data_IF_205435608241
#
_entry.id   IF_205435608241
#
_cell.length_a   1.000
_cell.length_b   1.000
_cell.length_c   1.000
_cell.angle_alpha   90.00
_cell.angle_beta   90.00
_cell.angle_gamma   90.00
#
_symmetry.space_group_name_H-M   'P 1'
#
loop_
_entity.id
_entity.type
_entity.pdbx_description
1 polymer ?
#
# COMPACT_ATOMS: atom_id res chain seq x y z
N UNK A 1 -76.26 -60.65 -7.46
CA UNK A 1 -76.00 -60.58 -8.92
C UNK A 1 -77.09 -59.56 -8.99
N UNK A 2 -77.12 -58.74 -9.97
CA UNK A 2 -77.87 -58.01 -11.08
C UNK A 2 -79.18 -56.95 -9.80
N UNK A 3 -79.57 -55.64 -10.44
CA UNK A 3 -78.96 -54.37 -11.30
C UNK A 3 -80.06 -53.43 -11.46
N UNK A 4 -79.73 -52.33 -11.81
CA UNK A 4 -80.49 -51.34 -12.33
C UNK A 4 -82.15 -50.77 -11.18
N UNK A 5 -81.63 -49.58 -10.80
CA UNK A 5 -82.04 -47.96 -11.71
C UNK A 5 -83.63 -47.89 -11.79
N UNK A 6 -83.86 -47.10 -11.28
CA UNK A 6 -85.07 -46.02 -12.01
C UNK A 6 -85.31 -44.94 -10.87
N UNK A 7 -84.85 -43.53 -11.26
CA UNK A 7 -85.11 -42.07 -10.76
C UNK A 7 -86.74 -41.73 -11.26
N UNK A 8 -86.95 -40.18 -11.34
CA UNK A 8 -87.12 -39.05 -9.91
C UNK A 8 -88.18 -38.57 -9.43
N UNK A 9 -88.80 -38.39 -8.62
CA UNK A 9 -90.13 -37.23 -8.40
C UNK A 9 -89.31 -35.90 -8.26
N UNK A 10 -90.46 -35.04 -9.22
CA UNK A 10 -90.49 -33.60 -9.48
C UNK A 10 -90.47 -32.78 -8.34
N UNK A 11 -90.03 -31.83 -7.92
CA UNK A 11 -89.78 -30.93 -7.43
C UNK A 11 -89.48 -29.45 -8.03
N UNK A 12 -91.12 -28.97 -7.74
CA UNK A 12 -91.03 -27.02 -8.06
C UNK A 12 -89.67 -26.23 -8.46
N UNK A 13 -90.59 -25.48 -9.78
CA UNK A 13 -90.26 -24.55 -10.43
C UNK A 13 -89.52 -23.40 -9.49
N UNK A 14 -88.00 -23.53 -9.60
CA UNK A 14 -87.45 -22.51 -8.71
C UNK A 14 -87.32 -21.26 -9.65
N UNK A 15 -87.55 -20.03 -8.80
CA UNK A 15 -87.46 -18.89 -9.67
C UNK A 15 -86.31 -18.57 -9.67
N UNK A 16 -86.06 -18.27 -11.19
CA UNK A 16 -84.30 -18.32 -11.55
C UNK A 16 -83.68 -16.42 -10.49
N UNK A 17 -82.61 -16.26 -10.34
CA UNK A 17 -81.97 -15.34 -10.10
C UNK A 17 -82.17 -14.42 -11.31
N UNK A 18 -82.04 -13.52 -11.29
CA UNK A 18 -81.54 -12.27 -12.46
C UNK A 18 -80.00 -12.50 -12.27
N UNK A 19 -79.20 -12.42 -13.44
CA UNK A 19 -77.73 -12.53 -13.36
C UNK A 19 -77.09 -10.87 -13.10
N UNK A 20 -77.34 -10.81 -11.32
CA UNK A 20 -76.45 -9.36 -11.23
C UNK A 20 -75.51 -8.84 -11.85
N UNK A 21 -74.66 -8.05 -12.49
CA UNK A 21 -74.24 -7.61 -13.32
C UNK A 21 -73.41 -6.87 -12.16
N UNK A 22 -72.46 -7.74 -11.62
CA UNK A 22 -71.28 -6.66 -11.00
C UNK A 22 -70.54 -6.13 -11.70
N UNK A 23 -70.60 -4.85 -11.08
CA UNK A 23 -70.03 -3.30 -11.60
C UNK A 23 -68.43 -3.73 -11.73
N UNK A 24 -67.95 -3.21 -12.58
CA UNK A 24 -66.20 -3.49 -12.75
C UNK A 24 -65.45 -2.45 -11.77
N UNK A 25 -64.52 -3.50 -10.46
CA UNK A 25 -63.60 -3.47 -9.35
C UNK A 25 -62.95 -1.97 -10.43
N UNK A 26 -63.28 -0.98 -10.32
CA UNK A 26 -62.43 0.11 -10.48
C UNK A 26 -61.22 0.73 -9.49
N UNK A 27 -59.90 -0.16 -9.79
CA UNK A 27 -59.20 -0.17 -8.97
C UNK A 27 -58.83 0.93 -8.32
N UNK A 28 -58.50 0.99 -7.13
CA UNK A 28 -58.04 2.06 -6.08
C UNK A 28 -57.02 2.69 -6.60
N UNK A 29 -57.11 4.29 -6.51
CA UNK A 29 -55.87 4.67 -6.97
C UNK A 29 -54.30 4.58 -5.87
N UNK A 30 -53.32 3.62 -6.65
CA UNK A 30 -52.28 3.49 -6.15
C UNK A 30 -51.71 4.55 -4.73
N UNK A 31 -51.11 4.35 -3.67
CA UNK A 31 -50.59 4.82 -3.04
C UNK A 31 -49.45 5.52 -3.69
N UNK A 32 -49.56 7.31 -3.60
CA UNK A 32 -48.49 8.28 -4.09
C UNK A 32 -47.12 7.28 -3.40
N UNK A 33 -45.88 7.60 -4.39
CA UNK A 33 -44.84 6.79 -4.07
C UNK A 33 -44.64 7.99 -2.54
N UNK A 34 -43.90 7.82 -1.72
CA UNK A 34 -43.61 8.21 -1.07
C UNK A 34 -42.00 9.00 -1.19
N UNK A 35 -41.60 10.24 -1.49
CA UNK A 35 -40.38 10.80 -1.73
C UNK A 35 -39.34 10.12 -1.15
N UNK A 36 -38.48 9.69 -1.82
CA UNK A 36 -37.03 9.02 -1.69
C UNK A 36 -36.36 9.93 -0.43
N UNK A 37 -35.76 9.66 0.36
CA UNK A 37 -35.14 11.04 1.14
C UNK A 37 -34.05 11.74 0.13
N UNK A 38 -33.58 12.58 0.86
CA UNK A 38 -32.93 13.70 0.19
C UNK A 38 -32.11 13.01 0.23
N UNK A 39 -30.53 13.25 -0.39
CA UNK A 39 -29.51 12.56 -0.39
C UNK A 39 -28.49 13.85 0.71
N UNK A 40 -28.20 12.65 1.72
CA UNK A 40 -27.30 13.58 2.36
C UNK A 40 -26.15 14.93 1.97
N UNK A 41 -26.51 15.89 2.76
CA UNK A 41 -25.71 16.60 2.27
C UNK A 41 -24.11 16.19 2.59
N UNK A 42 -23.58 16.20 1.59
CA UNK A 42 -22.22 15.69 0.69
C UNK A 42 -21.27 16.71 1.79
N UNK A 43 -20.44 15.49 2.26
CA UNK A 43 -19.38 16.45 3.77
C UNK A 43 -18.54 17.52 3.17
N UNK A 44 -18.61 18.88 3.47
CA UNK A 44 -18.02 19.84 3.37
C UNK A 44 -16.53 19.31 3.28
N UNK A 45 -15.46 19.71 2.18
CA UNK A 45 -13.94 19.17 2.06
C UNK A 45 -13.51 19.54 3.76
N UNK A 46 -13.03 18.20 4.24
CA UNK A 46 -12.52 18.32 5.66
C UNK A 46 -11.37 18.92 4.83
N UNK A 47 -10.48 19.92 5.87
CA UNK A 47 -9.11 20.56 5.70
C UNK A 47 -8.14 19.75 5.33
N UNK A 48 -7.84 19.74 4.66
CA UNK A 48 -6.13 18.87 4.53
C UNK A 48 -5.57 18.58 5.80
N UNK A 49 -5.55 17.30 6.42
CA UNK A 49 -4.61 17.22 7.56
C UNK A 49 -3.53 18.33 7.21
N UNK A 50 -3.20 19.02 8.38
CA UNK A 50 -2.19 19.55 8.56
C UNK A 50 -1.16 19.06 9.07
N UNK A 51 -0.33 18.56 8.34
CA UNK A 51 0.42 17.77 8.02
C UNK A 51 1.57 18.19 9.74
N UNK A 52 1.44 17.62 10.68
CA UNK A 52 1.89 18.01 12.06
C UNK A 52 3.36 18.68 11.62
N UNK A 53 3.66 20.04 12.25
CA UNK A 53 4.89 20.43 12.11
C UNK A 53 5.98 19.51 12.40
N UNK A 54 5.74 18.53 13.42
CA UNK A 54 6.50 17.49 14.35
C UNK A 54 5.88 16.02 13.98
N UNK A 55 6.38 15.24 13.82
CA UNK A 55 5.94 13.87 13.80
C UNK A 55 7.27 13.36 14.49
N UNK A 56 7.21 12.89 15.49
CA UNK A 56 8.00 11.86 16.55
C UNK A 56 8.63 10.82 15.53
N UNK A 57 10.14 10.51 15.81
CA UNK A 57 11.05 9.85 15.25
C UNK A 57 11.38 9.88 13.60
N UNK A 58 10.91 10.67 12.87
CA UNK A 58 10.97 11.59 11.68
C UNK A 58 12.20 12.52 12.08
N UNK A 59 12.90 13.06 11.16
CA UNK A 59 13.28 14.41 11.00
C UNK A 59 12.30 15.80 10.52
N UNK A 60 12.78 16.49 10.69
CA UNK A 60 11.67 18.22 10.59
C UNK A 60 11.88 18.26 8.51
N UNK A 61 12.51 17.25 7.82
CA UNK A 61 12.66 18.19 6.55
C UNK A 61 11.16 17.55 5.70
N UNK A 62 10.56 18.34 5.06
CA UNK A 62 8.99 18.22 4.83
C UNK A 62 9.02 18.62 3.25
N UNK A 63 8.07 18.47 2.76
CA UNK A 63 7.60 19.34 0.88
C UNK A 63 8.66 18.89 0.14
N UNK A 64 9.22 17.94 0.06
CA UNK A 64 10.21 17.23 -0.71
C UNK A 64 12.01 17.61 -0.43
N UNK A 65 12.22 18.11 0.35
CA UNK A 65 13.28 18.63 0.85
C UNK A 65 14.14 17.58 0.84
N UNK A 66 15.55 17.61 -0.13
CA UNK A 66 16.09 16.51 -0.87
C UNK A 66 17.28 16.74 0.37
N UNK A 67 17.91 15.07 0.76
CA UNK A 67 19.24 14.82 1.43
C UNK A 67 20.11 15.90 1.31
N UNK A 68 20.83 16.03 2.40
CA UNK A 68 21.50 17.39 1.90
C UNK A 68 23.08 16.63 1.58
N UNK A 69 23.01 15.36 1.93
CA UNK A 69 24.09 14.02 1.22
C UNK A 69 23.52 12.56 1.52
N UNK A 70 22.92 12.85 0.19
CA UNK A 70 22.19 11.46 -0.45
C UNK A 70 23.41 9.59 -0.01
N UNK A 71 25.02 10.25 -0.30
CA UNK A 71 25.86 9.47 -0.03
C UNK A 71 26.29 9.13 0.99
N UNK A 72 26.62 9.63 1.93
CA UNK A 72 27.03 9.06 3.55
C UNK A 72 26.22 9.80 4.82
N UNK A 73 25.00 10.50 4.29
CA UNK A 73 24.06 10.81 5.45
C UNK A 73 23.94 9.37 5.94
N UNK A 74 23.25 8.58 5.30
CA UNK A 74 23.23 7.14 5.66
C UNK A 74 23.71 6.17 4.50
N UNK A 75 24.12 4.67 5.65
CA UNK A 75 24.87 3.40 4.68
C UNK A 75 24.41 2.51 5.35
N UNK A 76 24.45 1.49 4.44
CA UNK A 76 24.15 0.08 4.61
C UNK A 76 25.31 -0.04 6.27
N UNK A 77 24.77 -1.34 6.60
CA UNK A 77 25.31 -1.89 8.02
C UNK A 77 26.43 -2.91 7.46
N UNK A 78 27.12 -4.13 8.29
CA UNK A 78 27.73 -4.90 8.04
C UNK A 78 27.50 -5.77 6.98
N UNK A 79 26.33 -5.67 6.21
CA UNK A 79 25.82 -7.03 5.07
C UNK A 79 24.80 -7.19 5.07
N UNK A 80 23.65 -7.08 3.86
CA UNK A 80 22.09 -7.75 3.60
C UNK A 80 21.23 -7.47 3.30
N UNK A 81 21.37 -5.64 3.41
CA UNK A 81 20.10 -4.93 3.86
C UNK A 81 20.60 -4.33 2.17
N UNK A 82 21.25 -4.38 0.89
CA UNK A 82 21.76 -3.59 -0.04
C UNK A 82 20.50 -3.12 -0.71
N UNK A 83 19.43 -4.23 -0.82
CA UNK A 83 18.52 -3.93 -1.91
C UNK A 83 17.58 -2.98 -0.96
N UNK A 84 17.38 -2.82 0.47
CA UNK A 84 16.71 -1.72 1.21
C UNK A 84 16.83 -0.31 1.02
N UNK A 85 18.06 -0.44 1.55
CA UNK A 85 19.12 0.94 1.29
C UNK A 85 18.75 1.25 0.19
N UNK A 86 19.19 0.57 -1.14
CA UNK A 86 18.88 1.22 -2.29
C UNK A 86 17.56 1.95 -2.65
N UNK A 87 16.51 1.16 -2.12
CA UNK A 87 15.37 1.58 -2.83
C UNK A 87 15.11 2.96 -1.50
N UNK A 88 15.08 3.15 -0.26
CA UNK A 88 15.56 4.02 0.39
C UNK A 88 16.32 5.17 -0.42
N UNK A 89 17.45 5.34 -0.86
CA UNK A 89 18.08 6.34 -1.34
C UNK A 89 17.36 6.72 -2.55
N UNK A 90 17.29 5.63 -3.89
CA UNK A 90 16.09 6.31 -4.66
C UNK A 90 15.11 7.13 -4.45
N UNK A 91 13.95 6.23 -3.02
CA UNK A 91 12.96 6.76 -3.09
C UNK A 91 13.26 8.75 -2.55
N UNK A 92 14.17 8.66 -1.44
CA UNK A 92 14.87 10.05 -0.74
C UNK A 92 15.16 10.82 -1.75
N UNK A 93 15.70 10.41 -3.04
CA UNK A 93 16.25 11.29 -3.73
C UNK A 93 15.32 11.82 -4.80
N UNK A 94 14.20 11.27 -5.39
CA UNK A 94 13.14 11.59 -5.94
C UNK A 94 12.17 12.09 -4.79
N UNK A 95 11.83 12.01 -3.83
CA UNK A 95 10.46 12.15 -3.50
C UNK A 95 10.94 13.65 -2.52
N UNK A 96 11.89 13.37 -2.32
CA UNK A 96 12.70 13.99 -0.36
C UNK A 96 12.42 12.81 0.05
N UNK A 97 13.79 13.26 1.38
CA UNK A 97 14.11 12.88 2.39
C UNK A 97 12.88 12.38 3.29
N UNK A 98 12.37 12.78 3.89
CA UNK A 98 11.00 12.27 4.82
C UNK A 98 10.33 11.50 4.48
N UNK A 99 9.72 10.44 5.29
CA UNK A 99 8.55 9.23 5.00
C UNK A 99 7.31 10.12 4.32
N UNK A 100 7.45 11.53 5.02
CA UNK A 100 6.03 11.68 4.57
C UNK A 100 6.44 12.53 3.30
N UNK A 101 7.27 12.65 2.14
CA UNK A 101 6.97 12.61 1.06
C UNK A 101 7.39 11.74 0.16
N UNK A 102 7.53 10.97 0.80
CA UNK A 102 7.82 9.12 0.16
C UNK A 102 6.60 8.59 -0.01
N UNK A 103 5.83 8.35 1.27
CA UNK A 103 4.46 7.64 1.18
C UNK A 103 2.97 9.09 1.24
N UNK A 104 1.96 8.07 0.63
CA UNK A 104 0.97 9.17 0.51
C UNK A 104 0.66 9.95 1.89
N UNK A 105 0.60 9.31 3.35
CA UNK A 105 0.08 9.47 4.03
C UNK A 105 1.24 8.76 5.21
N UNK A 106 1.33 9.46 6.39
CA UNK A 106 2.10 9.00 7.94
C UNK A 106 1.45 9.26 8.61
N UNK A 107 0.80 9.44 9.39
CA UNK A 107 -0.07 9.33 10.58
C UNK A 107 0.24 8.68 11.92
N UNK A 108 1.18 9.66 12.82
CA UNK A 108 1.14 9.20 14.03
C UNK A 108 -0.51 8.92 15.00
N UNK A 109 -0.36 7.22 15.77
CA UNK A 109 -1.64 7.05 16.62
C UNK A 109 -0.85 6.82 18.23
N UNK A 110 -2.07 6.51 18.83
CA UNK A 110 -1.78 6.59 20.19
C UNK A 110 -0.59 5.53 20.60
N UNK A 111 -0.36 4.29 19.63
CA UNK A 111 0.60 3.37 20.16
C UNK A 111 1.74 3.18 19.29
N UNK A 112 1.39 4.08 17.51
CA UNK A 112 2.58 3.94 16.51
C UNK A 112 2.26 4.83 15.34
N UNK A 113 2.39 4.31 14.15
CA UNK A 113 1.47 5.14 13.34
C UNK A 113 1.33 4.70 12.05
N UNK A 114 0.02 5.16 10.98
CA UNK A 114 -0.61 4.65 10.55
C UNK A 114 0.12 5.01 8.79
N UNK A 115 0.64 4.05 7.85
CA UNK A 115 1.14 4.57 6.75
C UNK A 115 0.57 4.18 5.52
N UNK A 116 -0.12 4.93 4.83
CA UNK A 116 -0.72 5.06 3.51
C UNK A 116 0.27 5.13 2.26
N UNK A 117 1.23 4.03 1.83
CA UNK A 117 1.67 4.10 0.62
C UNK A 117 1.21 3.73 -0.74
N UNK A 118 2.03 4.95 -1.63
CA UNK A 118 1.79 4.77 -2.81
C UNK A 118 0.59 4.04 -3.74
N UNK A 119 1.05 2.95 -3.42
CA UNK A 119 0.15 1.58 -4.23
C UNK A 119 -1.08 1.13 -3.33
N UNK A 120 -1.49 2.27 -2.43
CA UNK A 120 -2.45 1.75 -1.32
C UNK A 120 -2.73 0.96 -0.13
N UNK A 121 -1.27 0.58 -0.52
CA UNK A 121 -1.70 -0.49 0.89
C UNK A 121 -0.99 0.07 2.03
N UNK A 122 -2.07 -0.27 3.33
CA UNK A 122 -2.12 0.46 4.72
C UNK A 122 -1.44 -0.17 5.65
N UNK A 123 -0.29 0.25 6.17
CA UNK A 123 0.80 -0.49 7.19
C UNK A 123 0.30 0.47 8.24
N UNK A 124 0.44 -0.46 9.26
CA UNK A 124 0.36 -0.15 11.16
C UNK A 124 1.48 -0.65 11.36
N UNK A 125 2.09 0.84 12.12
CA UNK A 125 3.31 0.07 12.46
C UNK A 125 3.51 0.16 14.68
N UNK A 126 3.60 -0.44 15.04
CA UNK A 126 3.87 0.12 16.64
C UNK A 126 4.95 0.87 16.72
N UNK A 127 5.15 1.74 17.84
CA UNK A 127 6.28 1.79 18.49
C UNK A 127 7.35 1.44 18.71
N UNK A 128 6.45 0.06 19.14
CA UNK A 128 7.29 -1.32 19.34
C UNK A 128 8.39 -1.46 18.15
N UNK A 129 7.50 -2.08 17.47
CA UNK A 129 7.66 -2.47 15.65
C UNK A 129 8.70 -1.24 15.29
N UNK A 130 8.59 -0.43 15.45
CA UNK A 130 9.40 0.83 15.07
C UNK A 130 10.92 0.58 15.88
N UNK A 131 11.06 0.46 17.07
CA UNK A 131 12.26 0.17 17.40
C UNK A 131 13.35 -0.96 17.52
N UNK A 132 12.38 -1.54 16.84
CA UNK A 132 13.13 -3.24 16.30
C UNK A 132 13.61 -2.92 14.92
N UNK A 133 12.78 -2.65 14.33
CA UNK A 133 12.84 -2.07 12.73
C UNK A 133 14.23 -1.57 12.80
N UNK A 134 14.14 -0.17 13.80
CA UNK A 134 15.27 0.80 13.89
C UNK A 134 16.44 0.14 14.01
N UNK A 135 16.40 -0.63 15.26
CA UNK A 135 17.50 -1.37 15.67
C UNK A 135 18.22 -2.42 14.54
N UNK A 136 17.20 -3.43 13.70
CA UNK A 136 17.44 -4.31 13.32
C UNK A 136 18.02 -3.58 11.75
N UNK A 137 17.60 -2.53 11.39
CA UNK A 137 18.52 -2.11 9.95
C UNK A 137 19.71 -1.90 10.03
N UNK A 138 20.51 -2.04 11.36
CA UNK A 138 22.12 -1.38 11.58
C UNK A 138 22.84 -0.90 10.19
N UNK A 139 21.73 0.32 9.90
CA UNK A 139 21.95 1.54 9.59
C UNK A 139 23.19 2.24 9.99
N UNK A 140 23.96 2.87 9.63
CA UNK A 140 25.07 3.72 9.92
C UNK A 140 25.22 4.75 9.30
N UNK A 141 25.19 6.18 9.91
CA UNK A 141 25.14 7.26 10.12
C UNK A 141 25.62 8.58 10.11
N UNK A 142 26.43 9.97 10.40
CA UNK A 142 26.57 10.34 10.49
C UNK A 142 25.56 11.86 11.08
N UNK A 143 24.52 11.92 9.76
CA UNK A 143 23.14 12.48 9.95
C UNK A 143 22.08 11.69 10.42
N UNK A 144 22.06 12.48 11.75
CA UNK A 144 20.77 11.75 12.67
C UNK A 144 19.69 11.65 12.10
N UNK A 145 19.35 12.59 11.41
CA UNK A 145 17.65 13.69 10.46
C UNK A 145 17.63 12.02 9.57
N UNK A 146 18.69 12.18 8.29
CA UNK A 146 18.31 10.78 7.63
C UNK A 146 18.71 9.88 8.10
N UNK A 147 19.21 9.33 9.19
CA UNK A 147 18.98 7.89 9.78
C UNK A 147 17.93 8.11 9.98
N UNK A 148 16.85 8.59 11.34
CA UNK A 148 15.62 8.13 11.62
C UNK A 148 14.80 8.18 10.50
N UNK A 149 14.95 8.69 9.27
CA UNK A 149 13.61 9.03 8.02
C UNK A 149 14.20 7.37 7.55
N UNK A 150 15.36 6.97 7.79
CA UNK A 150 15.86 5.71 6.42
C UNK A 150 15.45 4.37 7.48
N UNK A 151 15.38 4.82 8.76
CA UNK A 151 15.04 3.34 9.77
C UNK A 151 13.18 3.51 10.00
N UNK A 152 13.09 4.45 9.81
CA UNK A 152 11.38 4.39 9.62
C UNK A 152 11.23 3.92 8.52
N UNK A 153 11.86 3.95 7.03
CA UNK A 153 11.43 3.36 5.78
C UNK A 153 11.55 1.86 5.99
N UNK A 154 12.87 1.53 6.95
CA UNK A 154 13.23 -0.26 6.95
C UNK A 154 11.93 -0.71 7.55
N UNK A 155 11.61 -0.07 8.86
CA UNK A 155 10.71 -0.97 9.61
C UNK A 155 9.38 -0.94 8.78
N UNK A 156 8.90 0.23 8.42
CA UNK A 156 6.95 0.21 6.88
C UNK A 156 7.62 -0.71 6.33
N UNK A 157 9.04 -1.04 5.62
CA UNK A 157 9.35 -2.33 4.38
C UNK A 157 9.19 -3.62 4.90
N UNK A 158 9.86 -3.77 6.77
CA UNK A 158 9.54 -4.76 7.39
C UNK A 158 8.46 -5.32 7.67
N UNK A 159 7.49 -4.07 7.69
CA UNK A 159 6.01 -4.33 8.17
C UNK A 159 5.07 -4.57 7.23
N UNK A 160 5.56 -4.35 5.87
CA UNK A 160 4.97 -5.13 4.60
C UNK A 160 5.78 -6.16 4.18
N UNK A 161 6.60 -6.73 4.18
CA UNK A 161 7.26 -8.19 3.80
C UNK A 161 6.62 -8.99 5.01
N UNK A 162 6.35 -8.83 6.35
CA UNK A 162 5.45 -9.69 7.29
C UNK A 162 4.04 -9.58 6.38
N UNK A 163 3.53 -8.85 6.00
CA UNK A 163 2.01 -9.28 5.83
C UNK A 163 2.32 -9.39 4.34
N UNK A 164 3.03 -9.89 3.43
CA UNK A 164 3.28 -10.26 2.41
C UNK A 164 3.72 -11.59 2.23
N UNK A 165 4.06 -12.05 3.30
CA UNK A 165 5.22 -13.09 3.97
C UNK A 165 6.21 -12.98 3.32
N UNK A 166 6.74 -12.14 2.78
CA UNK A 166 8.63 -12.57 2.46
C UNK A 166 9.38 -13.91 2.47
N UNK A 167 9.58 -14.07 1.48
CA UNK A 167 11.15 -15.72 1.41
C UNK A 167 10.07 -16.69 2.20
N UNK A 168 8.40 -16.99 2.66
CA UNK A 168 8.11 -17.76 2.83
C UNK A 168 8.10 -17.69 4.45
N UNK A 169 8.53 -16.88 4.81
CA UNK A 169 8.82 -16.98 6.58
C UNK A 169 8.86 -15.62 7.08
N UNK A 170 8.80 -14.34 6.63
CA UNK A 170 8.31 -13.11 7.07
C UNK A 170 6.76 -12.86 8.28
N UNK A 171 5.94 -13.87 8.06
CA UNK A 171 4.66 -13.65 8.30
C UNK A 171 4.87 -13.86 9.68
N UNK A 172 5.87 -15.16 10.26
CA UNK A 172 5.77 -15.53 11.62
C UNK A 172 5.94 -14.68 12.86
N UNK A 173 7.05 -13.61 12.21
CA UNK A 173 6.80 -12.11 13.44
C UNK A 173 7.41 -11.34 12.83
N UNK A 174 7.40 -10.03 13.26
CA UNK A 174 8.02 -8.39 13.00
C UNK A 174 9.67 -9.18 12.88
N UNK A 175 10.27 -9.83 13.96
CA UNK A 175 11.42 -9.98 13.94
C UNK A 175 11.87 -11.05 12.74
N UNK A 176 10.81 -12.02 12.40
CA UNK A 176 11.48 -12.83 11.04
C UNK A 176 11.37 -11.86 10.30
N UNK A 177 10.39 -10.96 9.72
CA UNK A 177 10.70 -9.89 8.72
C UNK A 177 11.89 -9.18 8.78
N UNK A 178 12.29 -8.57 9.67
CA UNK A 178 13.42 -7.98 10.08
C UNK A 178 14.49 -8.82 9.56
N UNK A 179 14.68 -9.86 9.89
CA UNK A 179 15.77 -10.63 9.24
C UNK A 179 15.77 -10.89 7.82
N UNK A 180 14.40 -11.17 7.59
CA UNK A 180 13.94 -11.44 5.53
C UNK A 180 14.63 -10.20 5.03
N UNK A 181 14.56 -8.61 5.77
CA UNK A 181 15.16 -7.75 4.59
C UNK A 181 17.04 -7.72 4.85
N UNK A 182 17.23 -8.66 5.34
CA UNK A 182 19.39 -8.50 6.03
C UNK A 182 19.98 -9.58 5.68
N UNK A 183 19.23 -10.20 4.95
CA UNK A 183 19.94 -11.81 4.33
C UNK A 183 20.44 -11.64 2.96
N UNK A 184 20.62 -10.57 2.40
CA UNK A 184 21.30 -10.18 1.05
C UNK A 184 20.13 -10.67 -0.30
N UNK A 185 19.01 -10.40 -0.05
CA UNK A 185 18.11 -11.18 -0.86
C UNK A 185 18.05 -10.52 -2.40
N UNK A 186 17.82 -10.88 -3.46
CA UNK A 186 17.26 -10.58 -4.57
C UNK A 186 16.64 -11.61 -5.49
N UNK A 187 15.96 -12.72 -4.75
CA UNK A 187 15.74 -14.21 -4.99
C UNK A 187 14.59 -14.34 -6.02
N UNK A 188 13.77 -12.96 -5.83
CA UNK A 188 12.29 -12.44 -6.65
C UNK A 188 12.05 -11.94 -7.96
N UNK A 189 13.29 -11.42 -7.65
CA UNK A 189 13.13 -10.26 -9.15
C UNK A 189 13.75 -8.80 -8.73
N UNK A 190 14.20 -8.06 -9.63
CA UNK A 190 14.96 -7.00 -9.34
C UNK A 190 13.63 -5.83 -8.69
N UNK A 191 14.20 -5.17 -8.43
CA UNK A 191 13.60 -4.13 -7.82
C UNK A 191 12.24 -3.93 -6.38
N UNK A 192 12.48 -5.48 -5.71
CA UNK A 192 11.74 -5.86 -4.51
C UNK A 192 11.62 -4.47 -3.23
N UNK A 193 12.60 -3.92 -3.22
CA UNK A 193 12.71 -2.86 -2.64
C UNK A 193 11.89 -1.71 -2.49
N UNK A 194 11.66 -1.55 -4.17
CA UNK A 194 10.56 -0.34 -4.09
C UNK A 194 8.98 -1.30 -4.26
N UNK A 195 9.23 -2.11 -4.21
CA UNK A 195 7.87 -2.54 -3.90
C UNK A 195 7.53 -3.15 -2.81
N UNK A 196 8.68 -3.52 -1.35
CA UNK A 196 8.10 -2.91 -0.35
C UNK A 196 7.84 -1.77 0.42
N UNK A 197 8.54 -0.17 -0.37
CA UNK A 197 8.32 1.17 -0.10
C UNK A 197 6.65 1.36 -0.65
N UNK A 198 6.05 0.44 -1.67
CA UNK A 198 5.04 0.66 -2.26
C UNK A 198 4.94 1.20 -3.69
N UNK A 199 6.06 1.56 -4.05
CA UNK A 199 6.69 2.17 -5.37
C UNK A 199 5.76 1.55 -6.54
N UNK A 200 5.20 0.24 -6.53
CA UNK A 200 4.83 -0.52 -7.83
C UNK A 200 4.31 0.28 -8.73
N UNK A 201 4.02 1.06 -8.93
CA UNK A 201 3.57 2.31 -10.16
C UNK A 201 4.48 2.91 -10.33
N UNK A 202 5.17 3.82 -9.46
CA UNK A 202 6.69 4.44 -9.58
C UNK A 202 7.54 4.11 -9.97
N UNK A 203 7.73 2.43 -10.47
CA UNK A 203 9.19 1.88 -10.71
C UNK A 203 8.57 0.66 -12.55
N UNK A 204 9.73 0.41 -13.33
CA UNK A 204 10.24 0.41 -14.86
C UNK A 204 11.28 -0.18 -14.49
N UNK A 205 11.03 -1.48 -15.23
CA UNK A 205 12.63 -2.37 -16.00
C UNK A 205 12.86 -1.24 -17.09
N UNK A 206 13.91 -1.10 -17.17
CA UNK A 206 14.72 -0.21 -18.01
C UNK A 206 16.38 -1.20 -18.40
N UNK A 207 17.09 -0.81 -19.59
CA UNK A 207 18.44 -0.94 -19.74
C UNK A 207 19.89 -0.49 -18.54
N UNK A 208 20.62 -0.92 -18.07
CA UNK A 208 21.57 -0.73 -17.48
C UNK A 208 22.55 0.57 -17.93
N UNK A 209 21.95 1.00 -19.38
CA UNK A 209 22.51 2.20 -19.57
C UNK A 209 21.79 3.13 -19.83
N UNK A 210 20.77 3.20 -19.42
CA UNK A 210 19.69 4.05 -19.10
C UNK A 210 20.27 4.52 -17.79
N UNK A 211 20.28 3.64 -16.73
CA UNK A 211 20.59 4.40 -15.39
C UNK A 211 22.07 5.25 -15.63
N UNK A 212 23.21 4.44 -16.61
CA UNK A 212 24.05 4.99 -16.44
C UNK A 212 24.22 6.40 -17.28
N UNK A 213 23.21 6.64 -18.26
CA UNK A 213 22.93 7.88 -18.49
C UNK A 213 22.22 8.85 -17.41
N UNK A 214 22.36 8.69 -16.61
CA UNK A 214 21.30 8.96 -14.99
C UNK A 214 20.20 8.97 -14.65
N UNK A 215 19.04 7.95 -15.33
CA UNK A 215 17.89 7.90 -15.06
C UNK A 215 18.32 7.30 -13.27
N UNK A 216 17.47 7.75 -12.82
CA UNK A 216 17.43 7.55 -11.20
C UNK A 216 16.80 5.48 -11.16
N UNK A 217 17.07 5.18 -10.13
CA UNK A 217 16.55 3.65 -9.82
C UNK A 217 17.60 3.00 -9.41
N UNK A 218 17.68 1.64 -9.14
CA UNK A 218 18.28 0.24 -8.70
C UNK A 218 18.95 -0.70 -9.88
N UNK A 219 20.31 -0.49 -9.61
CA UNK A 219 21.05 -2.00 -10.32
C UNK A 219 20.99 -3.18 -9.46
N UNK A 220 20.57 -4.45 -10.36
CA UNK A 220 20.39 -5.25 -9.37
C UNK A 220 21.33 -6.48 -10.05
N UNK A 221 22.16 -7.14 -8.89
CA UNK A 221 22.85 -8.20 -9.32
C UNK A 221 22.70 -8.99 -8.17
N UNK A 222 23.34 -10.51 -8.77
CA UNK A 222 23.28 -11.83 -7.64
C UNK A 222 23.85 -10.89 -6.32
N UNK A 223 22.94 -11.29 -5.19
CA UNK A 223 23.35 -11.12 -3.72
C UNK A 223 23.44 -9.67 -3.60
N UNK A 224 23.48 -8.72 -4.36
CA UNK A 224 23.88 -7.13 -4.49
C UNK A 224 23.53 -6.11 -5.05
N UNK A 225 22.49 -5.00 -4.61
CA UNK A 225 21.83 -4.19 -4.97
C UNK A 225 22.44 -3.26 -4.66
N UNK A 226 22.12 -1.97 -5.80
CA UNK A 226 23.11 -0.79 -5.47
C UNK A 226 21.95 0.50 -5.98
N UNK A 227 21.95 1.78 -5.23
CA UNK A 227 21.03 2.69 -6.16
C UNK A 227 21.62 3.68 -7.15
N UNK A 228 21.32 3.97 -8.15
CA UNK A 228 21.86 4.50 -9.42
C UNK A 228 21.55 6.46 -9.30
N UNK A 229 21.99 6.97 -9.20
CA UNK A 229 21.90 8.41 -8.70
C UNK A 229 22.66 9.12 -9.54
N UNK A 230 22.13 10.29 -10.36
CA UNK A 230 23.11 10.64 -11.56
C UNK A 230 23.82 9.75 -12.37
N UNK A 231 23.62 8.73 -12.61
CA UNK A 231 24.72 7.49 -13.63
C UNK A 231 25.42 6.94 -12.49
N UNK A 232 25.45 6.91 -11.21
CA UNK A 232 26.51 6.59 -10.35
C UNK A 232 26.35 5.14 -9.35
N UNK A 233 26.55 4.72 -9.20
CA UNK A 233 26.20 3.30 -8.09
C UNK A 233 26.58 3.88 -6.79
N UNK A 234 25.61 3.67 -5.82
CA UNK A 234 25.60 3.99 -4.56
C UNK A 234 26.67 2.64 -3.82
N UNK A 235 27.81 2.84 -3.47
CA UNK A 235 28.62 1.84 -2.47
C UNK A 235 28.97 2.57 -1.23
N UNK A 236 28.30 1.59 -0.21
CA UNK A 236 28.58 1.65 1.14
C UNK A 236 28.84 3.12 1.28
N UNK A 237 27.79 4.10 1.26
CA UNK A 237 27.92 5.52 1.20
C UNK A 237 28.99 6.24 0.91
N UNK A 238 29.17 5.63 -0.71
CA UNK A 238 29.97 6.39 -1.52
C UNK A 238 29.42 6.57 -2.53
N UNK A 239 30.21 7.42 -3.89
CA UNK A 239 29.72 7.67 -4.63
C UNK A 239 30.75 7.03 -5.70
N UNK A 240 30.32 5.68 -6.43
CA UNK A 240 30.69 5.00 -7.34
C UNK A 240 30.97 5.37 -8.29
N UNK A 241 31.12 4.06 -9.27
CA UNK A 241 30.97 4.48 -11.08
C UNK A 241 29.88 4.41 -11.78
N UNK A 242 29.55 4.59 -13.11
CA UNK A 242 28.30 4.29 -13.51
C UNK A 242 28.40 2.22 -13.76
N UNK A 243 26.56 2.40 -13.58
CA UNK A 243 26.63 0.69 -14.03
C UNK A 243 26.71 0.13 -14.96
N UNK A 244 27.58 -0.83 -15.01
CA UNK A 244 27.91 -1.54 -16.80
C UNK A 244 27.02 -2.94 -16.94
N UNK A 245 26.48 -3.32 -15.78
CA UNK A 245 25.73 -4.59 -15.77
C UNK A 245 24.81 -5.22 -14.89
N UNK A 246 23.91 -5.54 -14.67
CA UNK A 246 22.83 -5.83 -14.24
C UNK A 246 21.08 -5.91 -14.16
N UNK A 247 20.27 -6.17 -13.80
CA UNK A 247 18.90 -5.86 -13.69
C UNK A 247 18.59 -4.71 -13.26
N UNK A 248 18.05 -3.91 -14.40
CA UNK A 248 17.62 -2.47 -14.14
C UNK A 248 16.28 -2.27 -14.11
N UNK A 249 16.08 -1.28 -13.00
CA UNK A 249 14.69 -0.74 -12.59
C UNK A 249 15.04 0.82 -12.03
N UNK A 250 14.14 1.68 -12.83
CA UNK A 250 13.79 3.02 -12.84
C UNK A 250 12.98 3.33 -12.17
N UNK A 251 13.48 4.34 -10.77
CA UNK A 251 12.13 4.57 -10.24
C UNK A 251 11.62 6.00 -11.17
N UNK A 252 10.40 6.15 -11.30
CA UNK A 252 9.42 7.07 -12.15
C UNK A 252 8.70 8.08 -11.72
#
# INVERSE_FOLDING_TARGET
MDLISARPDKSTPAITPRPEVTPPLVPAPMPAPIPAPLPAPTPAPQPMPTVPTQIPNLSDKRNGTKPDNIWSGFRQGPDGNCVTVSAIKAAMYRFGQSPTDIYKEVLKTNDGYRVTMRDDVVVRLTDQELQIGAAGSLFKGTDKGMLKDAQFLFAVSAKRAQMENNDGTAARSFRAAVKSLNDGEDDNGPGEGFLRLGLRHHMKRVSVRDLAKGQLGMCNRARHSVAVINGREELYGRQGSAPTRGDAVALI
#
